data_IF_058844957784
#
_entry.id   IF_058844957784
#
_cell.length_a   1.000
_cell.length_b   1.000
_cell.length_c   1.000
_cell.angle_alpha   90.00
_cell.angle_beta   90.00
_cell.angle_gamma   90.00
#
_symmetry.space_group_name_H-M   'P 1'
#
loop_
_entity.id
_entity.type
_entity.pdbx_description
1 polymer ?
#
# COMPACT_ATOMS: atom_id res chain seq x y z
N UNK A 1 -1.67 -19.19 0.53
CA UNK A 1 -3.10 -18.53 0.38
C UNK A 1 -2.92 -16.96 -0.65
N UNK A 2 -3.86 -16.53 -1.30
CA UNK A 2 -3.51 -15.52 -1.97
C UNK A 2 -4.96 -14.45 -1.49
N UNK A 3 -4.25 -13.23 -1.85
CA UNK A 3 -5.20 -12.33 -1.67
C UNK A 3 -4.90 -11.23 -2.99
N UNK A 4 -5.30 -10.63 -3.03
CA UNK A 4 -5.40 -9.20 -4.01
C UNK A 4 -5.14 -7.35 -3.12
N UNK A 5 -4.10 -7.16 -3.57
CA UNK A 5 -4.02 -5.75 -3.52
C UNK A 5 -4.83 -4.75 -3.00
N UNK A 6 -5.81 -4.86 -3.85
CA UNK A 6 -7.12 -3.88 -3.57
C UNK A 6 -7.68 -4.35 -2.70
N UNK A 7 -8.25 -5.30 -1.86
CA UNK A 7 -8.40 -5.75 -0.40
C UNK A 7 -7.82 -5.49 0.57
N UNK A 8 -6.49 -5.45 0.26
CA UNK A 8 -5.12 -4.58 1.48
C UNK A 8 -5.57 -2.84 1.40
N UNK A 9 -5.83 -2.36 0.25
CA UNK A 9 -6.27 -0.96 0.27
C UNK A 9 -7.61 -0.45 0.57
N UNK A 10 -8.64 -1.81 0.77
CA UNK A 10 -9.79 -0.96 1.43
C UNK A 10 -9.98 -1.30 3.14
N UNK A 11 -8.95 -1.80 3.42
CA UNK A 11 -8.31 -2.39 4.88
C UNK A 11 -8.28 -0.94 5.37
N UNK A 12 -7.15 -0.24 4.62
CA UNK A 12 -7.09 1.22 4.64
C UNK A 12 -7.82 2.25 4.18
N UNK A 13 -8.77 2.32 3.56
CA UNK A 13 -9.27 3.01 3.04
C UNK A 13 -9.95 4.34 3.75
N UNK A 14 -10.10 4.56 4.50
CA UNK A 14 -10.14 5.58 6.42
C UNK A 14 -8.75 6.75 5.73
N UNK A 15 -7.68 6.15 5.53
CA UNK A 15 -6.42 6.77 5.27
C UNK A 15 -6.37 7.77 3.91
N UNK A 16 -7.00 7.15 2.82
CA UNK A 16 -7.52 8.04 1.68
C UNK A 16 -7.61 9.30 2.18
N UNK A 17 -8.80 9.95 2.50
CA UNK A 17 -9.22 11.31 2.63
C UNK A 17 -7.95 11.97 3.56
N UNK A 18 -7.42 11.80 4.13
CA UNK A 18 -6.01 11.95 5.35
C UNK A 18 -4.69 12.36 4.64
N UNK A 19 -4.58 11.44 3.55
CA UNK A 19 -2.93 11.66 2.42
C UNK A 19 -3.69 12.83 2.15
N UNK A 20 -4.68 12.72 0.96
CA UNK A 20 -5.05 13.37 0.12
C UNK A 20 -4.74 15.03 0.69
N UNK A 21 -5.17 15.20 1.82
CA UNK A 21 -5.04 16.88 2.60
C UNK A 21 -3.51 16.72 2.64
N UNK A 22 -2.92 16.14 3.31
CA UNK A 22 -1.34 16.02 3.38
C UNK A 22 -0.79 16.37 2.37
N UNK A 23 -0.92 15.55 1.65
CA UNK A 23 0.02 15.44 0.58
C UNK A 23 -0.64 16.28 -0.96
N UNK A 24 -1.81 16.82 -0.21
CA UNK A 24 -2.59 17.76 -1.39
C UNK A 24 -2.64 17.22 -2.78
N UNK A 25 -3.14 16.01 -3.04
CA UNK A 25 -3.30 15.22 -4.25
C UNK A 25 -5.18 14.68 -4.32
N UNK A 26 -4.93 14.25 -5.29
CA UNK A 26 -6.80 13.56 -5.40
C UNK A 26 -6.85 12.45 -4.28
N UNK A 27 -7.87 12.38 -3.90
CA UNK A 27 -8.06 10.71 -3.69
C UNK A 27 -7.92 9.95 -4.61
N UNK A 28 -8.09 9.63 -5.56
CA UNK A 28 -7.35 8.98 -6.20
C UNK A 28 -6.09 8.91 -6.09
N UNK A 29 -5.84 9.94 -6.54
CA UNK A 29 -3.53 9.67 -6.01
C UNK A 29 -3.88 9.37 -4.80
N UNK A 30 -3.93 9.66 -4.01
CA UNK A 30 -3.95 8.89 -2.45
C UNK A 30 -4.39 7.42 -2.23
N UNK A 31 -5.57 6.96 -3.29
CA UNK A 31 -5.63 5.60 -3.22
C UNK A 31 -4.39 4.81 -3.71
N UNK A 32 -3.81 5.28 -4.67
CA UNK A 32 -2.64 4.77 -6.05
C UNK A 32 -1.45 4.74 -4.85
N UNK A 33 -1.60 6.02 -4.33
CA UNK A 33 -0.29 6.25 -3.39
C UNK A 33 -0.64 4.75 -1.67
N UNK A 34 -1.22 4.74 -1.66
CA UNK A 34 -1.66 3.23 -0.80
C UNK A 34 -1.29 2.24 -1.52
N UNK A 35 -2.10 2.20 -2.48
CA UNK A 35 -1.65 0.54 -3.27
C UNK A 35 0.26 0.34 -3.55
N UNK A 36 0.74 1.73 -3.95
CA UNK A 36 1.93 1.53 -4.15
C UNK A 36 2.87 1.46 -3.15
N UNK A 37 2.63 2.00 -1.86
CA UNK A 37 3.17 1.52 -0.40
C UNK A 37 3.20 -0.07 -0.06
N UNK A 38 1.45 0.10 -0.20
CA UNK A 38 1.59 -1.85 -0.26
C UNK A 38 2.58 -2.53 -0.80
N UNK A 39 2.58 -2.03 -2.27
CA UNK A 39 3.64 -2.85 -2.99
C UNK A 39 4.99 -2.67 -2.74
N UNK A 40 5.77 -1.57 -2.08
CA UNK A 40 6.74 -1.58 -1.42
C UNK A 40 7.21 -2.44 -0.16
N UNK A 41 5.76 -2.06 0.47
CA UNK A 41 6.12 -3.26 1.48
C UNK A 41 6.51 -4.62 1.38
N UNK A 42 5.72 -5.20 0.54
CA UNK A 42 5.75 -6.59 -0.13
C UNK A 42 7.00 -6.82 -0.94
N UNK A 43 7.93 -5.61 -1.33
CA UNK A 43 8.81 -5.74 -1.91
C UNK A 43 10.18 -5.51 -0.98
N UNK A 44 9.75 -5.44 0.21
CA UNK A 44 10.94 -5.19 1.13
C UNK A 44 10.92 -6.49 2.22
N UNK A 45 9.43 -7.10 1.97
CA UNK A 45 9.53 -8.10 2.56
C UNK A 45 9.94 -9.67 1.85
N UNK A 46 11.14 -10.01 2.07
CA UNK A 46 11.99 -11.26 1.29
C UNK A 46 10.96 -12.40 1.55
N UNK A 47 10.03 -12.48 2.30
CA UNK A 47 9.42 -13.75 2.44
C UNK A 47 8.26 -13.74 1.35
N UNK A 48 7.31 -12.82 1.35
CA UNK A 48 6.37 -12.99 -0.09
C UNK A 48 6.71 -12.57 -1.14
N UNK A 49 6.14 -13.23 -2.11
CA UNK A 49 5.59 -12.74 -3.69
C UNK A 49 4.90 -12.80 -4.48
N UNK A 50 5.49 -11.65 -4.69
CA UNK A 50 3.95 -10.74 -5.90
C UNK A 50 4.05 -12.04 -7.16
N UNK A 51 2.68 -12.56 -7.34
CA UNK A 51 2.65 -12.92 -8.38
C UNK A 51 1.83 -11.96 -9.34
N UNK A 52 2.35 -11.74 -10.39
CA UNK A 52 1.72 -11.05 -11.27
C UNK A 52 1.14 -9.49 -11.16
N UNK A 53 2.15 -8.75 -10.79
CA UNK A 53 2.43 -7.48 -10.52
C UNK A 53 0.98 -6.54 -11.13
N UNK A 54 1.48 -6.70 -12.67
CA UNK A 54 -0.11 -6.43 -13.61
C UNK A 54 -1.45 -6.67 -12.50
N UNK A 55 -1.76 -7.69 -12.48
CA UNK A 55 -3.52 -8.07 -11.85
C UNK A 55 -3.26 -7.84 -10.14
N UNK A 56 -2.08 -7.72 -9.69
CA UNK A 56 -1.91 -7.46 -8.42
C UNK A 56 -2.03 -8.64 -7.31
N UNK A 57 -2.05 -9.80 -7.38
CA UNK A 57 -2.42 -10.75 -6.78
C UNK A 57 -0.73 -11.03 -5.44
N UNK A 58 -0.83 -11.28 -4.31
CA UNK A 58 0.06 -11.30 -3.59
C UNK A 58 -0.27 -12.49 -3.18
N UNK A 59 1.44 -14.07 -3.31
CA UNK A 59 0.88 -15.52 -2.42
C UNK A 59 2.38 -15.63 -1.84
N UNK A 60 1.55 -16.05 -0.81
CA UNK A 60 2.83 -16.31 0.24
C UNK A 60 2.28 -17.64 1.37
N UNK A 61 3.22 -17.81 2.33
CA UNK A 61 2.36 -18.69 2.79
C UNK A 61 1.14 -17.92 4.27
N UNK A 62 0.29 -18.77 4.63
CA UNK A 62 -1.26 -18.10 5.55
C UNK A 62 -0.63 -17.36 6.88
N UNK A 63 0.64 -17.76 7.48
CA UNK A 63 1.28 -16.79 8.43
C UNK A 63 2.19 -15.29 8.07
N UNK A 64 2.75 -15.35 6.66
CA UNK A 64 2.92 -14.50 6.15
C UNK A 64 1.85 -13.22 5.46
N UNK A 65 1.10 -13.77 5.11
CA UNK A 65 0.29 -12.95 4.37
C UNK A 65 -0.78 -12.36 5.70
N UNK A 66 -1.29 -13.07 6.75
CA UNK A 66 -1.75 -12.52 8.00
C UNK A 66 -0.67 -11.57 9.19
N UNK A 67 0.48 -11.76 8.62
CA UNK A 67 1.52 -10.61 9.28
C UNK A 67 0.98 -9.58 8.68
N UNK A 68 1.55 -9.43 7.28
CA UNK A 68 1.26 -8.30 6.04
C UNK A 68 -0.06 -7.67 6.38
N UNK A 69 -0.94 -8.55 6.30
CA UNK A 69 -2.44 -7.81 7.03
C UNK A 69 -2.68 -7.23 7.86
N UNK A 70 -2.13 -7.54 8.85
CA UNK A 70 -2.17 -7.02 10.38
C UNK A 70 -1.12 -5.94 10.37
N UNK A 71 -0.40 -6.28 9.97
CA UNK A 71 1.19 -4.90 9.60
C UNK A 71 0.36 -3.28 8.67
N UNK A 72 -0.43 -3.73 7.64
CA UNK A 72 -1.38 -2.76 7.12
C UNK A 72 -2.48 -2.22 7.35
N UNK A 73 -3.35 -3.21 8.75
CA UNK A 73 -4.22 -2.94 9.60
C UNK A 73 -3.87 -2.13 10.31
N UNK A 74 -2.73 -2.01 10.91
CA UNK A 74 -2.01 -0.83 11.60
C UNK A 74 -2.11 0.47 11.21
N UNK A 75 -1.77 0.48 9.87
CA UNK A 75 -1.62 2.35 9.11
C UNK A 75 -2.10 2.71 9.95
N UNK A 76 -1.75 3.90 10.40
CA UNK A 76 -2.32 4.93 11.11
C UNK A 76 -1.61 6.50 9.86
N UNK A 77 -2.43 7.73 10.41
CA UNK A 77 -2.28 8.53 9.63
C UNK A 77 -0.99 9.32 9.89
N UNK A 78 0.04 8.71 10.43
CA UNK A 78 1.41 8.96 10.73
C UNK A 78 2.78 7.67 10.18
N UNK A 79 1.73 7.05 9.05
CA UNK A 79 2.87 5.87 8.72
C UNK A 79 3.38 6.31 7.90
N UNK A 80 3.34 7.41 6.93
CA UNK A 80 3.61 7.67 5.86
C UNK A 80 4.00 8.92 6.03
N UNK A 81 4.93 9.90 5.67
CA UNK A 81 5.03 11.44 5.98
C UNK A 81 5.37 11.84 4.37
N UNK A 82 6.33 13.06 4.41
CA UNK A 82 6.20 13.78 2.58
C UNK A 82 7.42 13.36 2.26
N UNK A 83 8.53 12.79 3.08
CA UNK A 83 9.55 11.88 2.43
C UNK A 83 9.04 10.44 1.72
N UNK A 84 8.32 10.02 3.10
CA UNK A 84 7.76 8.66 1.80
C UNK A 84 7.31 8.76 0.79
N UNK A 85 6.51 10.34 0.43
CA UNK A 85 5.37 10.39 -0.47
C UNK A 85 6.36 10.54 -1.72
N UNK A 86 7.40 11.54 -1.09
CA UNK A 86 8.50 11.75 -2.35
C UNK A 86 8.92 10.46 -3.00
N UNK A 87 9.41 9.64 -2.01
CA UNK A 87 9.91 8.11 -2.55
C UNK A 87 9.12 7.24 -3.49
N UNK A 88 8.04 6.76 -2.63
CA UNK A 88 6.67 6.15 -3.16
C UNK A 88 6.29 6.88 -4.40
N UNK A 89 6.07 8.11 -4.20
CA UNK A 89 4.80 8.92 -5.12
C UNK A 89 5.63 9.52 -6.12
N UNK A 90 7.39 9.55 -6.43
CA UNK A 90 8.04 10.30 -7.42
C UNK A 90 8.11 9.49 -8.49
N UNK A 91 7.79 8.44 -8.62
CA UNK A 91 7.73 6.93 -9.58
C UNK A 91 6.60 7.15 -10.67
N UNK A 92 5.28 8.44 -10.56
CA UNK A 92 4.24 7.45 -11.42
C UNK A 92 3.12 9.24 -11.64
N UNK A 93 3.67 10.01 -11.30
CA UNK A 93 3.17 11.33 -11.48
C UNK A 93 2.04 11.07 -11.13
N UNK A 94 1.89 11.29 -9.32
CA UNK A 94 0.33 10.99 -9.12
C UNK A 94 0.04 12.72 -8.72
N UNK A 95 -1.26 12.93 -8.88
CA UNK A 95 -1.73 14.50 -8.86
C UNK A 95 -3.21 14.45 -8.36
#
# INVERSE_FOLDING_TARGET
>A
MEIKIAELVKDVKHLIPIYSKEFKISEEGSAEFLRLAIIETIKTNKKIKMENIDKGFIIGEETEIQALRNEISSWDENEFDLEDFEVIGYCKNIR
#
